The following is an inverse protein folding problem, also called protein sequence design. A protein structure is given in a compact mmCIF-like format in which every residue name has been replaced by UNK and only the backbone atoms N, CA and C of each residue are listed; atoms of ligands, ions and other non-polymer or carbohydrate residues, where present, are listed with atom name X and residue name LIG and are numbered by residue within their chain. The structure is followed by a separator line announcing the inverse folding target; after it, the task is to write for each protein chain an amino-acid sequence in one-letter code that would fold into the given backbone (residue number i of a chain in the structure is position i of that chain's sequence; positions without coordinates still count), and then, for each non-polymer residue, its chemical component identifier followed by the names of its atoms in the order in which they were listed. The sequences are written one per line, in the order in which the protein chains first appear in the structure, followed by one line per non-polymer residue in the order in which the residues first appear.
data_IF_954109405553
#
_entry.id   IF_954109405553
#
_cell.length_a   1.000
_cell.length_b   1.000
_cell.length_c   1.000
_cell.angle_alpha   90.00
_cell.angle_beta   90.00
_cell.angle_gamma   90.00
#
_symmetry.space_group_name_H-M   'P 1'
#
loop_
_entity.id
_entity.type
_entity.pdbx_description
1 polymer ?
#
# COMPACT_ATOMS: atom_id res chain seq x y z
N UNK A 1 -9.51 -8.09 9.38
CA UNK A 1 -9.70 -7.52 11.19
C UNK A 1 -10.61 -6.72 11.14
N UNK A 2 -12.05 -6.95 11.74
CA UNK A 2 -12.67 -5.77 11.92
C UNK A 2 -12.05 -5.06 12.70
N UNK A 3 -12.28 -3.88 12.81
CA UNK A 3 -11.88 -2.58 13.79
C UNK A 3 -10.65 -2.06 14.11
N UNK A 4 -9.54 -2.60 13.11
CA UNK A 4 -8.41 -2.36 13.26
C UNK A 4 -8.12 -1.17 12.36
N UNK A 5 -6.85 -0.14 12.70
CA UNK A 5 -6.41 1.07 11.72
C UNK A 5 -5.43 0.39 11.23
N UNK A 6 -5.20 0.28 9.44
CA UNK A 6 -4.79 0.24 8.65
C UNK A 6 -4.07 1.57 8.35
N UNK A 7 -2.68 1.51 7.74
CA UNK A 7 -2.05 2.68 7.18
C UNK A 7 -1.87 2.26 5.28
N UNK A 8 -2.28 2.86 4.31
CA UNK A 8 -1.80 2.52 2.90
C UNK A 8 -0.48 2.54 2.55
N UNK A 9 0.36 1.93 1.82
CA UNK A 9 1.16 2.12 1.49
C UNK A 9 1.28 1.82 -0.21
N UNK A 10 2.06 2.38 -1.02
CA UNK A 10 2.18 2.87 -2.19
C UNK A 10 3.41 2.03 -2.87
N UNK A 11 3.55 1.56 -3.55
CA UNK A 11 4.81 0.71 -3.91
C UNK A 11 5.21 0.75 -5.36
N UNK A 12 6.69 1.19 -5.85
CA UNK A 12 6.52 1.36 -7.19
C UNK A 12 7.71 0.63 -7.55
N UNK A 13 8.06 -0.38 -8.41
CA UNK A 13 9.15 -1.10 -8.61
C UNK A 13 9.57 -0.99 -9.89
N UNK A 14 10.82 -0.85 -10.20
CA UNK A 14 11.18 -0.56 -11.34
C UNK A 14 11.61 -2.09 -11.50
N UNK A 15 11.67 -1.93 -13.24
CA UNK A 15 12.18 -3.07 -13.76
C UNK A 15 13.64 -3.26 -14.35
N UNK A 16 13.63 -4.05 -14.60
CA UNK A 16 15.62 -4.63 -14.77
C UNK A 16 15.87 -3.62 -16.22
N UNK A 17 17.36 -3.87 -16.51
CA UNK A 17 17.74 -3.81 -18.03
C UNK A 17 17.02 -3.63 -18.73
N UNK A 18 16.96 -4.85 -19.25
CA UNK A 18 15.46 -5.44 -20.20
C UNK A 18 14.10 -5.66 -20.20
N UNK A 19 13.76 -4.48 -19.34
CA UNK A 19 12.11 -4.65 -19.12
C UNK A 19 11.84 -5.47 -18.59
N UNK A 20 12.38 -6.54 -17.92
CA UNK A 20 11.82 -7.81 -17.04
C UNK A 20 11.30 -7.25 -15.77
N UNK A 21 10.80 -7.95 -15.44
CA UNK A 21 10.41 -8.58 -13.44
C UNK A 21 10.78 -10.35 -13.60
N UNK A 22 11.43 -10.31 -12.47
CA UNK A 22 11.42 -11.54 -11.75
C UNK A 22 13.10 -12.60 -12.00
N UNK A 23 14.10 -11.55 -12.75
CA UNK A 23 15.52 -12.05 -13.00
C UNK A 23 16.19 -11.92 -12.11
N UNK A 24 16.67 -10.64 -11.44
CA UNK A 24 16.78 -9.98 -9.99
C UNK A 24 15.65 -9.49 -8.57
N UNK A 25 16.66 -9.26 -7.68
CA UNK A 25 16.07 -8.21 -7.14
C UNK A 25 15.93 -7.02 -7.85
N UNK A 26 15.25 -5.72 -7.92
CA UNK A 26 14.64 -4.63 -8.52
C UNK A 26 14.80 -3.56 -7.63
N UNK A 27 15.34 -1.79 -8.25
CA UNK A 27 14.81 -1.39 -6.94
C UNK A 27 13.33 -0.98 -7.25
N UNK A 28 13.40 -0.73 -5.46
CA UNK A 28 11.61 -0.51 -5.68
C UNK A 28 11.85 1.15 -4.40
N UNK A 29 10.54 1.48 -4.34
CA UNK A 29 10.47 3.06 -3.26
C UNK A 29 8.74 2.95 -2.92
N UNK A 30 8.70 3.07 -1.30
CA UNK A 30 7.75 3.06 -0.86
C UNK A 30 7.42 4.50 -0.32
N UNK A 31 6.22 4.80 -0.95
CA UNK A 31 5.30 5.90 -0.52
C UNK A 31 4.24 5.73 0.36
N UNK A 32 4.07 6.71 1.50
CA UNK A 32 3.50 6.30 2.67
C UNK A 32 2.75 7.82 2.79
N UNK A 33 1.14 7.64 2.49
CA UNK A 33 0.40 9.18 2.69
C UNK A 33 -0.24 8.83 4.45
N UNK A 34 -0.16 9.56 5.41
CA UNK A 34 -0.24 9.43 6.53
C UNK A 34 -1.97 9.83 6.46
N UNK A 35 -2.75 11.00 5.74
CA UNK A 35 -4.06 10.90 5.62
C UNK A 35 -4.91 9.75 4.85
N UNK A 36 -4.27 9.01 4.52
CA UNK A 36 -5.11 8.01 3.66
C UNK A 36 -4.98 7.06 4.93
N UNK A 37 -4.69 7.17 6.24
CA UNK A 37 -5.30 5.96 7.04
C UNK A 37 -6.63 5.37 7.50
N UNK A 38 -6.79 4.62 7.56
CA UNK A 38 -8.37 4.23 7.94
C UNK A 38 -9.09 3.26 8.92
N UNK A 39 -9.82 2.85 9.56
CA UNK A 39 -10.29 1.68 10.34
C UNK A 39 -11.12 1.10 9.76
N UNK A 40 -10.91 -0.53 8.97
CA UNK A 40 -11.59 -1.29 8.27
C UNK A 40 -12.88 -1.57 9.84
N UNK A 41 -13.80 -1.76 8.21
CA UNK A 41 -15.04 -1.77 9.52
C UNK A 41 -16.29 -2.60 8.91
N UNK A 42 -16.51 -3.99 9.35
CA UNK A 42 -18.14 -4.49 8.75
C UNK A 42 -19.15 -3.79 8.42
N UNK A 43 -19.29 -2.59 8.88
CA UNK A 43 -20.47 -1.51 8.57
C UNK A 43 -19.86 -0.05 9.22
N UNK A 44 -20.84 1.02 8.49
CA UNK A 44 -19.73 2.11 8.90
C UNK A 44 -20.38 2.76 10.60
N UNK A 45 -20.23 3.30 11.46
CA UNK A 45 -19.91 3.51 12.66
C UNK A 45 -20.58 4.91 13.01
N UNK A 46 -19.46 5.56 12.01
CA UNK A 46 -20.04 7.33 11.96
C UNK A 46 -21.00 7.49 11.05
N UNK A 47 -21.97 8.09 11.35
CA UNK A 47 -23.44 8.84 10.50
C UNK A 47 -22.99 10.15 10.25
N UNK A 48 -21.70 10.67 10.46
CA UNK A 48 -20.93 11.97 9.53
C UNK A 48 -20.98 11.58 8.08
#
# INVERSE_FOLDING_TARGET
NSMHKYQPRLHIVKADENNAFGSKNTAFCTHVFPETSFISVTSYQNHK
#
